data_IF_269322239871
#
_entry.id   IF_269322239871
#
_cell.length_a   1.000
_cell.length_b   1.000
_cell.length_c   1.000
_cell.angle_alpha   90.00
_cell.angle_beta   90.00
_cell.angle_gamma   90.00
#
_symmetry.space_group_name_H-M   'P 1'
#
loop_
_entity.id
_entity.type
_entity.pdbx_description
1 polymer ?
#
# COMPACT_ATOMS: atom_id res chain seq x y z
N UNK A 1 4.69 8.46 1.72
CA UNK A 1 4.20 8.07 3.46
C UNK A 1 2.70 7.67 2.61
N UNK A 2 2.12 6.63 3.56
CA UNK A 2 0.78 6.58 2.83
C UNK A 2 -0.26 7.27 3.90
N UNK A 3 -1.59 7.62 4.15
CA UNK A 3 -2.53 7.60 4.86
C UNK A 3 -3.32 6.35 5.35
N UNK A 4 -4.26 6.09 6.41
CA UNK A 4 -4.75 5.04 6.74
C UNK A 4 -5.90 4.89 5.57
N UNK A 5 -6.88 4.19 5.76
CA UNK A 5 -8.03 4.35 4.75
C UNK A 5 -9.33 5.76 5.15
N UNK A 6 -9.18 6.45 4.13
CA UNK A 6 -9.99 7.73 4.98
C UNK A 6 -11.54 7.83 4.55
N UNK A 7 -11.73 6.93 3.15
CA UNK A 7 -13.11 6.76 2.51
C UNK A 7 -13.46 5.16 1.96
N UNK A 8 -14.03 4.60 2.99
CA UNK A 8 -14.11 2.96 2.07
C UNK A 8 -12.46 2.73 1.60
N UNK A 9 -12.21 2.10 0.81
CA UNK A 9 -10.65 1.28 0.40
C UNK A 9 -9.91 2.59 0.29
N UNK A 10 -10.32 3.74 0.05
CA UNK A 10 -9.70 4.87 -0.32
C UNK A 10 -8.64 5.66 0.27
N UNK A 11 -7.30 5.69 0.52
CA UNK A 11 -5.93 6.02 0.88
C UNK A 11 -5.46 7.57 0.43
N UNK A 12 -4.97 7.95 0.64
CA UNK A 12 -3.91 8.70 -0.38
C UNK A 12 -2.18 8.88 0.21
N UNK A 13 -1.06 8.94 -0.76
CA UNK A 13 -0.28 8.96 -0.64
C UNK A 13 0.64 10.34 -1.10
N UNK A 14 1.38 10.57 0.51
CA UNK A 14 2.02 11.51 0.04
C UNK A 14 3.95 11.32 0.30
N UNK A 15 4.26 11.97 -1.26
CA UNK A 15 5.76 11.96 -1.71
C UNK A 15 6.06 13.12 -2.26
N UNK A 16 7.54 13.34 -1.78
CA UNK A 16 8.02 13.80 -2.24
C UNK A 16 9.51 13.73 -3.50
N UNK A 17 9.12 14.76 -4.35
CA UNK A 17 10.15 14.12 -5.63
C UNK A 17 11.57 15.29 -5.20
N UNK A 18 12.53 14.85 -5.55
CA UNK A 18 13.76 15.64 -5.90
C UNK A 18 14.34 15.08 -7.23
N UNK A 19 14.18 15.60 -8.11
CA UNK A 19 14.80 15.41 -9.54
C UNK A 19 14.03 14.31 -9.93
N UNK A 20 13.08 13.31 -9.52
CA UNK A 20 12.91 12.35 -9.92
C UNK A 20 11.09 12.29 -10.30
N UNK A 21 11.15 11.65 -11.44
CA UNK A 21 9.49 12.48 -11.91
C UNK A 21 9.25 10.35 -12.48
N UNK A 22 10.00 9.83 -11.80
CA UNK A 22 8.94 7.92 -12.49
C UNK A 22 8.61 7.56 -10.92
N UNK A 23 8.21 6.53 -10.86
CA UNK A 23 7.53 5.87 -9.62
C UNK A 23 8.73 4.96 -9.41
N UNK A 24 9.09 5.22 -8.01
CA UNK A 24 9.77 4.25 -6.97
C UNK A 24 9.41 3.17 -6.79
N UNK A 25 9.55 1.60 -7.60
CA UNK A 25 9.54 0.46 -8.20
C UNK A 25 9.51 0.14 -6.21
N UNK A 26 10.59 0.69 -5.55
CA UNK A 26 10.85 0.14 -3.89
C UNK A 26 9.48 0.42 -3.24
N UNK A 27 9.40 1.97 -3.16
CA UNK A 27 8.00 2.04 -2.90
C UNK A 27 6.40 1.21 -2.82
N UNK A 28 6.28 1.26 -4.47
CA UNK A 28 5.48 0.47 -4.89
C UNK A 28 5.25 -1.26 -3.70
N UNK A 29 6.35 -1.62 -3.85
CA UNK A 29 6.36 -2.97 -3.63
C UNK A 29 5.76 -3.19 -1.77
N UNK A 30 6.50 -1.75 -1.25
CA UNK A 30 6.06 -1.75 0.10
C UNK A 30 4.76 -1.55 0.41
N UNK A 31 4.25 -0.80 -0.36
CA UNK A 31 2.73 -0.27 -0.37
C UNK A 31 2.10 -1.56 -0.71
N UNK A 32 2.06 -2.43 -1.67
CA UNK A 32 1.53 -3.64 -1.67
C UNK A 32 1.43 -4.37 -0.67
N UNK A 33 2.81 -5.28 0.12
CA UNK A 33 2.85 -5.54 0.53
C UNK A 33 1.92 -4.97 2.50
N UNK A 34 1.77 -3.57 2.45
CA UNK A 34 1.24 -2.95 3.34
C UNK A 34 -0.27 -3.06 3.43
N UNK A 35 -0.63 -3.38 2.22
CA UNK A 35 -2.24 -3.25 1.69
C UNK A 35 -2.62 -4.52 1.79
N UNK A 36 -1.60 -6.13 1.82
CA UNK A 36 -2.03 -7.03 1.88
C UNK A 36 -1.96 -7.50 2.96
N UNK A 37 -1.36 -6.96 3.81
CA UNK A 37 -0.95 -7.59 5.39
C UNK A 37 -2.43 -7.10 5.98
N UNK A 38 -3.00 -5.77 5.67
CA UNK A 38 -4.10 -5.18 6.17
C UNK A 38 -5.28 -6.07 5.88
N UNK A 39 -4.95 -6.58 4.42
CA UNK A 39 -6.49 -7.03 3.97
C UNK A 39 -6.27 -8.46 4.26
N UNK A 40 -5.65 -8.95 4.87
CA UNK A 40 -5.32 -10.60 6.04
C UNK A 40 -5.75 -10.30 7.20
N UNK A 41 -5.48 -9.58 8.12
CA UNK A 41 -5.76 -8.98 9.31
C UNK A 41 -7.43 -8.33 9.48
N UNK A 42 -7.98 -8.10 8.06
CA UNK A 42 -9.35 -7.43 8.30
C UNK A 42 -10.09 -9.26 7.62
N UNK A 43 -9.47 -10.37 7.45
CA UNK A 43 -9.99 -11.50 7.29
C UNK A 43 -10.72 -11.59 5.29
N UNK A 44 -10.21 -10.34 4.46
CA UNK A 44 -10.55 -10.22 3.33
C UNK A 44 -9.83 -10.99 2.24
N UNK A 45 -8.29 -11.47 2.55
CA UNK A 45 -7.97 -12.47 1.80
C UNK A 45 -7.49 -12.88 3.02
N UNK A 46 -7.86 -14.86 2.65
CA UNK A 46 -7.45 -16.11 3.02
C UNK A 46 -5.85 -16.02 2.84
N UNK A 47 -4.76 -16.39 3.77
CA UNK A 47 -3.06 -17.46 3.27
C UNK A 47 -3.79 -18.63 2.27
N UNK A 48 -3.08 -17.77 1.10
CA UNK A 48 -2.74 -19.29 0.09
C UNK A 48 -1.72 -20.18 0.54
N UNK A 49 -1.98 -20.33 1.68
CA UNK A 49 -0.98 -22.09 2.13
C UNK A 49 -1.47 -23.09 1.14
N UNK A 50 -0.85 -23.34 0.28
CA UNK A 50 -0.71 -24.91 -0.39
C UNK A 50 1.03 -25.09 -0.48
#
# INVERSE_FOLDING_TARGET
>A
IFSENMIGPVFFEFIQRKKDDGFGEGNFKALFESIERDKMERGVIENKEN
#
